data_IF_464831038750
#
_entry.id   IF_464831038750
#
_cell.length_a   1.000
_cell.length_b   1.000
_cell.length_c   1.000
_cell.angle_alpha   90.00
_cell.angle_beta   90.00
_cell.angle_gamma   90.00
#
_symmetry.space_group_name_H-M   'P 1'
#
loop_
_entity.id
_entity.type
_entity.pdbx_description
1 polymer ?
#
# COMPACT_ATOMS: atom_id res chain seq x y z
N UNK A 1 6.63 3.42 18.57
CA UNK A 1 5.53 3.51 17.72
C UNK A 1 6.13 2.59 16.31
N UNK A 2 5.30 1.60 16.07
CA UNK A 2 5.32 1.06 14.65
C UNK A 2 5.32 1.83 13.64
N UNK A 3 5.76 1.55 12.36
CA UNK A 3 6.41 2.32 11.21
C UNK A 3 4.30 2.34 10.79
N UNK A 4 3.87 1.22 10.54
CA UNK A 4 2.47 1.25 10.22
C UNK A 4 1.87 2.01 10.29
N UNK A 5 1.67 2.74 11.89
CA UNK A 5 0.77 3.70 12.53
C UNK A 5 1.25 4.66 12.23
N UNK A 6 2.25 5.37 11.99
CA UNK A 6 2.61 6.08 11.07
C UNK A 6 2.02 6.68 10.23
N UNK A 7 1.62 5.67 8.96
CA UNK A 7 1.33 5.88 7.75
C UNK A 7 -0.50 5.70 8.23
N UNK A 8 -0.91 5.42 9.02
CA UNK A 8 -2.22 5.07 9.64
C UNK A 8 -3.10 6.50 9.97
N UNK A 9 -1.35 7.13 10.92
CA UNK A 9 -2.01 8.53 11.23
C UNK A 9 -2.25 9.73 9.94
N UNK A 10 -1.64 9.44 8.70
CA UNK A 10 -1.98 10.11 7.78
C UNK A 10 -3.29 10.12 6.88
N UNK A 11 -3.86 8.82 7.47
CA UNK A 11 -5.36 8.40 6.89
C UNK A 11 -6.25 9.25 8.09
N UNK A 12 -5.69 9.14 8.80
CA UNK A 12 -6.54 9.81 10.27
C UNK A 12 -6.78 11.06 9.89
N UNK A 13 -6.06 12.05 9.14
CA UNK A 13 -6.12 13.39 8.42
C UNK A 13 -6.80 13.46 7.91
N UNK A 14 -7.51 12.45 7.25
CA UNK A 14 -9.23 12.95 6.26
C UNK A 14 -9.23 13.19 4.91
N UNK A 15 -7.32 13.44 4.38
CA UNK A 15 -6.99 13.62 3.12
C UNK A 15 -7.48 12.49 2.32
N UNK A 16 -7.12 11.69 3.14
CA UNK A 16 -7.35 9.57 1.84
C UNK A 16 -7.86 9.36 3.19
N UNK A 17 -8.72 8.04 2.51
CA UNK A 17 -9.07 6.64 2.84
C UNK A 17 -8.56 5.83 2.96
N UNK A 18 -7.36 5.49 2.34
CA UNK A 18 -5.95 4.49 2.38
C UNK A 18 -5.13 5.28 1.65
N UNK A 19 -3.81 4.17 1.60
CA UNK A 19 -2.46 4.66 1.01
C UNK A 19 -2.45 3.39 0.31
N UNK A 20 -2.09 3.62 -0.75
CA UNK A 20 -1.71 2.50 -2.27
C UNK A 20 0.29 2.73 -2.32
N UNK A 21 0.79 1.68 -1.51
CA UNK A 21 2.25 1.67 -1.55
C UNK A 21 2.99 0.89 -2.77
N UNK A 22 3.47 1.69 -3.33
CA UNK A 22 4.00 0.60 -4.49
C UNK A 22 5.62 0.60 -4.50
N UNK A 23 6.19 1.84 -4.21
CA UNK A 23 7.85 2.04 -4.01
C UNK A 23 8.37 0.83 -2.55
N UNK A 24 9.36 -0.05 -3.28
CA UNK A 24 10.07 -0.61 -2.30
C UNK A 24 10.62 -0.15 -0.84
N UNK A 25 10.87 1.12 -0.96
CA UNK A 25 11.42 1.88 0.20
C UNK A 25 10.21 2.24 1.29
N UNK A 26 9.10 2.68 0.48
CA UNK A 26 7.75 2.54 1.39
C UNK A 26 7.42 1.04 1.83
N UNK A 27 6.88 0.60 1.10
CA UNK A 27 6.92 -0.76 1.62
C UNK A 27 7.47 -1.38 2.75
N UNK A 28 8.62 -1.52 2.38
CA UNK A 28 9.94 -2.24 3.42
C UNK A 28 9.64 -1.10 5.06
N UNK A 29 9.33 0.10 4.27
CA UNK A 29 9.32 1.00 5.95
C UNK A 29 8.35 0.80 6.43
N UNK A 30 6.98 0.66 5.95
CA UNK A 30 5.46 0.03 6.70
C UNK A 30 5.56 -1.27 6.98
N UNK A 31 6.54 -2.21 6.30
CA UNK A 31 6.30 -3.58 7.20
C UNK A 31 7.21 -4.06 8.17
N UNK A 32 8.64 -2.81 7.94
CA UNK A 32 9.52 -3.44 8.14
C UNK A 32 10.26 -4.63 8.57
N UNK A 33 10.20 -5.06 6.98
CA UNK A 33 10.61 -6.30 6.47
C UNK A 33 11.08 -6.12 4.90
N UNK A 34 11.79 -6.70 4.40
CA UNK A 34 11.72 -6.24 2.99
C UNK A 34 11.15 -7.33 2.17
N UNK A 35 9.92 -7.26 1.12
CA UNK A 35 9.69 -8.23 0.46
C UNK A 35 9.96 -7.87 -1.04
N UNK A 36 10.79 -8.51 -1.57
CA UNK A 36 11.42 -8.11 -3.13
C UNK A 36 10.51 -7.54 -4.23
N UNK A 37 9.10 -7.99 -4.07
CA UNK A 37 8.19 -7.55 -4.75
C UNK A 37 6.34 -7.64 -4.45
N UNK A 38 6.34 -6.78 -4.66
CA UNK A 38 4.63 -6.42 -3.65
C UNK A 38 4.01 -5.10 -4.08
N UNK A 39 3.10 -5.00 -3.76
CA UNK A 39 1.91 -4.10 -3.57
C UNK A 39 1.23 -3.88 -2.04
N UNK A 40 1.35 -2.65 -1.41
CA UNK A 40 0.63 -2.54 0.18
C UNK A 40 -0.36 -1.90 -0.08
N UNK A 41 -1.67 -2.48 0.49
CA UNK A 41 -2.53 -0.66 0.92
C UNK A 41 -2.73 -0.92 2.31
N UNK A 42 -3.02 0.31 2.66
CA UNK A 42 -2.71 0.32 4.03
C UNK A 42 -4.28 1.10 4.41
N UNK A 43 -4.88 0.57 5.27
CA UNK A 43 -6.44 0.83 5.48
C UNK A 43 -6.52 1.27 6.97
N UNK A 44 -7.53 2.14 7.18
CA UNK A 44 -7.44 2.63 8.99
C UNK A 44 -7.14 1.26 9.97
N UNK A 45 -8.01 0.63 9.80
CA UNK A 45 -7.94 -0.73 10.79
C UNK A 45 -7.25 -1.86 10.19
N UNK A 46 -7.01 -2.02 8.93
CA UNK A 46 -6.94 -3.35 8.19
C UNK A 46 -5.38 -2.61 7.23
N UNK A 47 -4.41 -3.62 6.98
CA UNK A 47 -3.27 -3.49 6.12
C UNK A 47 -2.69 -4.64 5.40
N UNK A 48 -3.06 -4.48 4.00
CA UNK A 48 -2.60 -5.80 2.74
C UNK A 48 -1.21 -5.43 2.39
N UNK A 49 -1.00 -6.49 2.42
CA UNK A 49 0.42 -6.69 1.12
C UNK A 49 0.08 -7.89 0.34
N UNK A 50 0.06 -7.37 -0.87
CA UNK A 50 0.22 -8.22 -2.36
C UNK A 50 1.00 -8.78 -2.59
N UNK A 51 1.62 -10.13 -2.85
CA UNK A 51 2.88 -10.40 -3.67
C UNK A 51 2.57 -11.78 -4.51
N UNK A 52 4.01 -12.55 -4.50
CA UNK A 52 3.35 -13.51 -5.61
C UNK A 52 4.02 -14.38 -5.39
N UNK A 53 4.36 -15.76 -5.95
CA UNK A 53 3.99 -17.03 -5.07
C UNK A 53 5.99 -17.06 -4.16
N UNK A 54 6.38 -16.26 -5.26
CA UNK A 54 8.25 -16.62 -4.59
C UNK A 54 8.32 -16.25 -3.60
N UNK A 55 7.46 -14.92 -3.31
CA UNK A 55 8.00 -14.59 -1.84
C UNK A 55 6.71 -14.82 -1.01
N UNK A 56 5.75 -15.21 -1.18
CA UNK A 56 4.06 -15.27 0.05
C UNK A 56 4.25 -16.04 1.38
N UNK A 57 5.26 -17.62 1.47
CA UNK A 57 5.37 -18.07 2.46
C UNK A 57 6.37 -16.55 3.74
N UNK A 58 7.45 -16.20 2.39
CA UNK A 58 8.25 -15.35 3.54
C UNK A 58 7.57 -13.91 4.04
N UNK A 59 6.74 -13.64 3.12
CA UNK A 59 5.64 -13.08 3.41
C UNK A 59 4.54 -12.47 4.96
N UNK A 60 3.71 -13.92 5.01
CA UNK A 60 3.46 -14.46 5.87
C UNK A 60 3.68 -14.62 7.40
N UNK A 61 5.20 -15.12 7.01
CA UNK A 61 5.97 -15.38 8.21
C UNK A 61 6.16 -14.25 9.11
N UNK A 62 6.83 -12.86 7.74
CA UNK A 62 7.32 -11.83 8.41
C UNK A 62 7.02 -10.68 8.62
N UNK A 63 5.33 -10.60 8.48
CA UNK A 63 4.37 -9.70 8.11
C UNK A 63 3.07 -9.89 9.33
N UNK A 64 3.22 -9.67 10.28
CA UNK A 64 2.53 -10.14 11.67
C UNK A 64 1.35 -9.24 11.37
N UNK A 65 1.43 -7.93 11.15
CA UNK A 65 0.43 -6.83 11.21
C UNK A 65 -0.47 -6.81 9.84
N UNK A 66 -0.14 -7.58 8.78
CA UNK A 66 -0.78 -7.52 7.53
C UNK A 66 -1.58 -8.49 6.72
N UNK A 67 -2.16 -8.43 6.59
CA UNK A 67 -3.17 -9.40 5.64
C UNK A 67 -2.50 -9.73 4.24
N UNK A 68 -1.66 -10.99 4.33
CA UNK A 68 -1.03 -11.49 3.07
C UNK A 68 -1.81 -11.93 2.27
N UNK A 69 -1.72 -11.15 1.09
CA UNK A 69 -2.92 -12.26 -0.44
C UNK A 69 -1.56 -11.97 -1.10
N UNK A 70 -1.71 -13.44 -2.34
CA UNK A 70 -0.58 -14.12 -3.49
C UNK A 70 -1.84 -13.13 -4.82
N UNK A 71 -0.83 -12.81 -5.51
CA UNK A 71 -1.38 -12.29 -6.66
C UNK A 71 -1.11 -13.52 -7.85
N UNK A 72 -2.11 -13.95 -8.75
CA UNK A 72 -1.57 -14.68 -9.45
C UNK A 72 -2.66 -14.29 -10.93
N UNK A 73 -2.57 -15.11 -12.05
CA UNK A 73 -3.16 -14.56 -13.29
C UNK A 73 -4.48 -14.17 -13.27
N UNK A 74 -5.22 -14.81 -12.29
CA UNK A 74 -6.78 -14.73 -12.19
C UNK A 74 -7.03 -13.69 -11.34
N UNK A 75 -6.05 -13.10 -10.40
CA UNK A 75 -6.13 -12.44 -9.04
C UNK A 75 -4.55 -11.30 -9.29
N UNK A 76 -4.57 -10.77 -10.21
CA UNK A 76 -4.01 -9.27 -10.35
C UNK A 76 -3.90 -8.74 -9.27
N UNK A 77 -3.16 -7.66 -9.24
CA UNK A 77 -2.52 -6.05 -8.04
C UNK A 77 -3.88 -5.85 -8.29
N UNK A 78 -4.61 -5.40 -9.30
CA UNK A 78 -5.40 -4.71 -9.35
C UNK A 78 -6.79 -5.00 -9.01
N UNK A 79 -7.54 -6.00 -9.13
CA UNK A 79 -8.14 -7.14 -8.52
C UNK A 79 -7.94 -7.06 -7.09
N UNK A 80 -6.82 -7.36 -6.48
CA UNK A 80 -6.89 -7.68 -4.80
C UNK A 80 -6.78 -6.29 -4.27
N UNK A 81 -6.57 -4.90 -4.98
CA UNK A 81 -6.43 -3.95 -4.10
C UNK A 81 -7.98 -3.56 -4.31
N UNK A 82 -8.80 -3.74 -5.52
CA UNK A 82 -9.85 -2.97 -5.81
C UNK A 82 -10.85 -4.52 -4.55
N UNK A 83 -10.37 -5.61 -4.13
CA UNK A 83 -11.34 -5.61 -3.19
C UNK A 83 -10.93 -5.44 -1.79
N UNK A 84 -9.70 -4.58 -1.37
CA UNK A 84 -9.77 -4.05 -0.25
C UNK A 84 -10.30 -2.58 -0.44
N UNK A 85 -10.36 -1.78 -1.73
CA UNK A 85 -10.90 -0.90 -1.33
C UNK A 85 -12.52 -1.12 -1.39
N UNK A 86 -13.26 -1.94 -1.85
CA UNK A 86 -14.63 -2.78 -1.95
C UNK A 86 -14.86 -2.91 0.26
N UNK A 87 -13.84 -3.52 0.57
CA UNK A 87 -14.16 -3.98 2.24
C UNK A 87 -14.02 -3.01 3.11
N UNK A 88 -13.29 -1.39 2.72
CA UNK A 88 -13.51 -0.97 3.58
C UNK A 88 -13.99 0.40 2.95
N UNK A 89 -14.50 0.87 2.21
CA UNK A 89 -15.20 1.72 1.51
C UNK A 89 -14.54 3.04 0.92
N UNK A 90 -13.28 2.55 0.11
CA UNK A 90 -12.37 3.43 0.28
C UNK A 90 -12.90 4.18 -0.95
N UNK A 91 -12.64 5.68 -0.77
CA UNK A 91 -13.27 6.58 -2.04
C UNK A 91 -11.82 7.28 -2.79
N UNK A 92 -11.17 7.92 -1.96
CA UNK A 92 -9.87 8.11 -2.27
C UNK A 92 -8.58 7.53 -1.34
N UNK A 93 -7.91 7.57 -2.46
CA UNK A 93 -6.77 6.14 -2.32
C UNK A 93 -5.07 7.21 -2.66
N UNK A 94 -4.97 7.60 -1.49
CA UNK A 94 -3.20 8.29 -1.96
C UNK A 94 -2.18 7.58 -2.60
N UNK A 95 -1.76 8.13 -3.13
CA UNK A 95 -0.58 7.14 -3.90
C UNK A 95 0.47 7.95 -4.25
N UNK A 96 2.10 7.05 -4.56
CA UNK A 96 2.87 7.56 -4.47
C UNK A 96 3.42 8.39 -6.26
N UNK A 97 3.18 9.42 -6.06
CA UNK A 97 3.06 10.22 -7.75
C UNK A 97 4.31 10.53 -7.80
N UNK A 98 5.43 10.59 -7.12
CA UNK A 98 7.23 10.43 -7.23
C UNK A 98 7.67 8.71 -7.85
N UNK A 99 7.23 7.90 -7.43
CA UNK A 99 7.24 6.76 -7.76
C UNK A 99 7.03 5.55 -8.99
N UNK A 100 5.09 5.89 -9.32
CA UNK A 100 4.49 5.70 -10.37
C UNK A 100 4.99 6.11 -11.67
N UNK A 101 5.30 5.14 -12.29
CA UNK A 101 5.53 5.39 -13.93
C UNK A 101 4.13 6.09 -14.56
N UNK A 102 4.21 6.65 -16.01
CA UNK A 102 3.46 7.17 -16.50
C UNK A 102 1.87 5.82 -17.06
N UNK A 103 2.59 4.82 -17.28
CA UNK A 103 1.94 3.61 -17.78
C UNK A 103 1.68 2.49 -16.53
N UNK A 104 1.69 2.83 -15.49
CA UNK A 104 1.31 2.10 -14.01
C UNK A 104 0.39 3.17 -13.76
N UNK A 105 0.36 4.43 -13.14
CA UNK A 105 -0.44 5.43 -13.15
C UNK A 105 -1.70 5.04 -13.99
N UNK A 106 -1.73 5.24 -15.36
CA UNK A 106 -2.93 5.11 -16.03
C UNK A 106 -3.94 3.84 -16.07
N UNK A 107 -2.80 2.52 -15.81
CA UNK A 107 -3.23 1.29 -15.46
C UNK A 107 -4.32 1.39 -14.36
N UNK A 108 -3.37 1.56 -13.02
CA UNK A 108 -4.39 2.26 -11.93
C UNK A 108 -5.39 2.85 -11.76
N UNK A 109 -5.51 4.41 -12.54
CA UNK A 109 -6.37 5.32 -12.74
C UNK A 109 -7.52 4.66 -13.28
N UNK A 110 -7.40 3.80 -14.54
CA UNK A 110 -8.60 3.24 -15.21
C UNK A 110 -9.34 1.98 -14.22
N UNK A 111 -8.53 1.18 -13.70
CA UNK A 111 -8.33 0.11 -13.43
C UNK A 111 -9.32 0.06 -11.79
N UNK A 112 -8.82 1.02 -10.82
CA UNK A 112 -9.11 1.16 -9.47
C UNK A 112 -10.49 2.00 -9.29
N UNK A 113 -11.10 1.57 -8.66
CA UNK A 113 -12.46 1.73 -8.12
C UNK A 113 -12.66 2.38 -6.64
N UNK A 114 -11.34 3.67 -6.96
CA UNK A 114 -11.36 4.91 -6.30
C UNK A 114 -10.82 5.82 -7.02
N UNK A 115 -10.47 7.35 -6.12
CA UNK A 115 -10.09 8.39 -7.22
C UNK A 115 -8.54 8.26 -6.11
N UNK A 116 -7.73 8.66 -7.41
CA UNK A 116 -6.45 8.64 -6.91
C UNK A 116 -5.86 9.91 -6.53
N UNK A 117 -5.21 10.30 -5.29
CA UNK A 117 -4.88 11.12 -4.91
C UNK A 117 -3.53 11.36 -4.49
N UNK A 118 -2.69 12.41 -5.54
CA UNK A 118 -1.08 12.19 -5.34
C UNK A 118 -1.05 12.36 -3.93
N UNK A 119 0.10 11.85 -3.29
CA UNK A 119 0.12 12.00 -1.57
C UNK A 119 1.87 11.40 -1.20
N UNK A 120 2.82 11.55 -2.41
CA UNK A 120 4.23 11.01 -1.83
C UNK A 120 4.97 12.04 -0.92
N UNK A 121 4.78 13.52 -1.04
CA UNK A 121 5.50 13.96 -0.57
C UNK A 121 5.16 13.48 1.56
N UNK A 122 3.87 13.19 1.55
CA UNK A 122 3.24 13.06 2.75
C UNK A 122 3.54 11.78 3.24
N UNK A 123 3.32 10.89 1.92
CA UNK A 123 3.63 9.07 2.39
C UNK A 123 5.46 9.20 2.69
N UNK A 124 6.45 9.95 1.80
CA UNK A 124 7.43 10.09 2.21
C UNK A 124 7.91 10.62 3.55
N UNK A 125 7.21 11.40 4.38
CA UNK A 125 7.61 11.97 5.28
C UNK A 125 7.50 11.14 6.71
N UNK A 126 7.34 10.18 6.37
CA UNK A 126 7.69 9.32 7.98
C UNK A 126 8.82 8.96 7.45
N UNK A 127 9.12 8.40 6.68
CA UNK A 127 10.59 7.71 6.74
C UNK A 127 11.37 8.70 6.46
N UNK A 128 11.76 10.18 6.56
CA UNK A 128 12.61 10.95 6.36
C UNK A 128 12.64 11.75 7.91
N UNK A 129 11.64 11.11 8.82
CA UNK A 129 11.38 12.09 10.22
C UNK A 129 12.65 11.15 10.43
N UNK A 130 13.64 11.96 11.46
CA UNK A 130 14.71 11.21 12.74
C UNK A 130 13.80 11.59 13.75
N UNK A 131 13.34 10.02 14.14
CA UNK A 131 13.41 10.07 15.73
C UNK A 131 14.13 10.72 16.91
N UNK A 132 14.16 11.10 17.64
CA UNK A 132 15.27 11.08 18.71
C UNK A 132 15.85 10.04 19.63
#
# INVERSE_FOLDING_TARGET
>A
MKNIEKYRNLIAKGEVDALLLTSKHNRMYAAEYCVAEGVSVICKEESYYFTDFRYIEAAQKNLPGFTVVMTDADHPYTKLINDAIAAHTVKTLGFEDDSLTVEEYTLYNTKLNAVLHPYSAEINAPRQSKEP
#
